data_IF_202448104497
#
_entry.id   IF_202448104497
#
_cell.length_a   1.000
_cell.length_b   1.000
_cell.length_c   1.000
_cell.angle_alpha   90.00
_cell.angle_beta   90.00
_cell.angle_gamma   90.00
#
_symmetry.space_group_name_H-M   'P 1'
#
loop_
_entity.id
_entity.type
_entity.pdbx_description
1 polymer ?
#
# COMPACT_ATOMS: atom_id res chain seq x y z
N UNK A 1 24.81 6.51 -38.96
CA UNK A 1 25.60 6.29 -37.67
C UNK A 1 25.62 5.35 -36.99
N UNK A 2 26.24 4.45 -37.06
CA UNK A 2 26.22 2.67 -37.10
C UNK A 2 26.74 2.42 -35.76
N UNK A 3 26.04 1.58 -35.23
CA UNK A 3 26.23 0.56 -34.34
C UNK A 3 27.16 -0.36 -34.82
N UNK A 4 28.39 -1.34 -33.99
CA UNK A 4 28.99 -2.22 -33.73
C UNK A 4 28.95 -3.01 -32.83
N UNK A 5 28.06 -4.30 -32.93
CA UNK A 5 28.48 -5.23 -32.82
C UNK A 5 30.05 -5.56 -31.95
N UNK A 6 30.09 -5.92 -30.78
CA UNK A 6 31.19 -6.98 -30.46
C UNK A 6 30.50 -8.48 -29.32
N UNK A 7 31.29 -9.26 -30.18
CA UNK A 7 31.51 -10.69 -29.82
C UNK A 7 31.83 -10.76 -28.51
N UNK A 8 30.74 -11.78 -27.99
CA UNK A 8 31.14 -12.43 -26.59
C UNK A 8 32.46 -13.47 -26.64
N UNK A 9 33.90 -13.51 -26.63
CA UNK A 9 34.55 -14.55 -26.20
C UNK A 9 34.88 -13.98 -24.67
N UNK A 10 35.19 -15.65 -24.41
CA UNK A 10 35.33 -16.50 -23.17
C UNK A 10 36.47 -15.46 -22.54
N UNK A 11 36.54 -15.23 -21.41
CA UNK A 11 37.54 -15.57 -20.46
C UNK A 11 37.44 -15.31 -19.03
N UNK A 12 37.11 -16.52 -18.54
CA UNK A 12 37.04 -16.90 -16.69
C UNK A 12 38.41 -17.25 -16.37
N UNK A 13 38.78 -17.34 -15.63
CA UNK A 13 40.06 -17.88 -14.91
C UNK A 13 39.25 -18.69 -13.99
N UNK A 14 39.62 -19.83 -14.28
CA UNK A 14 39.61 -21.08 -13.50
C UNK A 14 39.70 -20.98 -12.14
N UNK A 15 39.14 -21.39 -11.02
CA UNK A 15 39.34 -21.91 -9.54
C UNK A 15 40.02 -23.00 -9.54
N UNK A 16 40.91 -23.44 -8.55
CA UNK A 16 40.85 -24.87 -8.79
C UNK A 16 40.22 -25.09 -7.32
N UNK A 17 39.71 -26.91 -8.41
CA UNK A 17 38.97 -27.47 -7.00
C UNK A 17 39.51 -28.28 -6.32
N UNK A 18 39.65 -28.44 -5.03
CA UNK A 18 39.93 -29.79 -3.70
C UNK A 18 39.21 -30.55 -4.18
N UNK A 19 39.76 -31.50 -4.45
CA UNK A 19 39.64 -33.09 -4.37
C UNK A 19 39.62 -33.40 -2.70
N UNK A 20 38.57 -33.81 -2.14
CA UNK A 20 38.93 -34.40 -1.10
C UNK A 20 37.37 -35.39 -0.54
N UNK A 21 37.99 -36.72 -1.32
CA UNK A 21 37.00 -38.18 -1.33
C UNK A 21 37.34 -38.68 0.60
N UNK A 22 35.90 -38.76 1.07
CA UNK A 22 35.61 -39.21 2.04
C UNK A 22 34.38 -40.14 1.57
N UNK A 23 34.42 -41.18 1.36
CA UNK A 23 33.27 -42.42 1.32
C UNK A 23 32.67 -42.14 3.43
N UNK A 24 31.55 -41.65 3.27
CA UNK A 24 31.12 -42.70 4.60
C UNK A 24 29.55 -42.72 4.78
N UNK A 25 29.44 -44.19 4.31
CA UNK A 25 27.46 -44.41 4.64
C UNK A 25 26.78 -43.92 6.08
N UNK A 26 25.97 -43.11 5.38
CA UNK A 26 24.93 -42.84 6.43
C UNK A 26 23.30 -43.45 5.62
N UNK A 27 22.92 -44.11 6.19
CA UNK A 27 21.80 -44.95 5.97
C UNK A 27 20.28 -44.07 6.76
N UNK A 28 19.67 -43.33 6.27
CA UNK A 28 18.66 -43.02 7.18
C UNK A 28 17.72 -42.00 6.13
N UNK A 29 16.33 -42.36 6.19
CA UNK A 29 15.53 -41.29 5.80
C UNK A 29 14.93 -40.39 4.62
N UNK A 30 14.05 -40.87 3.97
CA UNK A 30 13.16 -39.98 2.28
C UNK A 30 13.12 -38.93 3.40
N UNK A 31 14.00 -37.64 2.92
CA UNK A 31 13.26 -36.73 2.74
C UNK A 31 13.40 -35.96 1.17
N UNK A 32 12.50 -35.38 1.10
CA UNK A 32 11.81 -35.37 0.08
C UNK A 32 12.28 -33.88 -0.54
N UNK A 33 13.10 -33.90 -1.31
CA UNK A 33 14.28 -32.82 -1.57
C UNK A 33 13.45 -31.10 -2.09
N UNK A 34 12.56 -30.92 -1.82
CA UNK A 34 11.46 -29.70 -1.83
C UNK A 34 11.59 -28.96 0.03
N UNK A 35 12.22 -30.07 0.89
CA UNK A 35 12.23 -29.07 2.28
C UNK A 35 13.36 -28.30 2.76
N UNK A 36 14.81 -28.81 2.18
CA UNK A 36 16.00 -28.26 2.40
C UNK A 36 16.26 -26.10 1.76
N UNK A 37 16.60 -25.12 2.12
CA UNK A 37 16.78 -23.94 1.66
C UNK A 37 18.28 -24.12 0.68
N UNK A 38 17.82 -23.31 -0.40
CA UNK A 38 19.14 -23.77 -1.44
C UNK A 38 20.30 -23.53 -0.50
N UNK A 39 21.35 -24.32 -0.89
CA UNK A 39 22.56 -23.67 -0.30
C UNK A 39 23.20 -22.42 -0.75
N UNK A 40 23.91 -22.06 -0.10
CA UNK A 40 24.71 -20.87 -0.21
C UNK A 40 25.42 -20.66 -1.79
N UNK A 41 25.06 -19.94 -2.39
CA UNK A 41 26.35 -20.27 -3.69
C UNK A 41 25.06 -21.36 -4.93
N UNK A 42 23.95 -22.09 -4.76
CA UNK A 42 23.24 -22.42 -6.06
C UNK A 42 22.67 -21.24 -6.73
N UNK A 43 23.14 -21.27 -7.92
CA UNK A 43 23.20 -20.93 -9.05
C UNK A 43 21.57 -20.92 -9.08
N UNK A 44 20.30 -20.67 -8.80
CA UNK A 44 18.94 -20.64 -9.37
C UNK A 44 18.58 -19.75 -10.91
N UNK A 45 19.33 -20.02 -11.94
CA UNK A 45 19.49 -19.44 -12.72
C UNK A 45 18.04 -19.26 -13.39
N UNK A 46 16.94 -20.39 -12.93
CA UNK A 46 15.68 -20.41 -13.64
C UNK A 46 14.53 -20.18 -12.56
N UNK A 47 13.47 -19.09 -12.56
CA UNK A 47 12.59 -19.26 -11.84
C UNK A 47 12.17 -20.45 -12.17
N UNK A 48 11.68 -21.14 -10.58
CA UNK A 48 11.43 -22.50 -10.93
C UNK A 48 9.82 -22.69 -11.45
N UNK A 49 10.12 -23.48 -12.69
CA UNK A 49 9.21 -23.94 -13.69
C UNK A 49 7.66 -24.30 -12.82
N UNK A 50 6.89 -23.57 -12.69
CA UNK A 50 5.39 -23.41 -12.51
C UNK A 50 5.09 -24.36 -13.18
N UNK A 51 4.15 -25.47 -12.46
CA UNK A 51 3.21 -26.01 -12.74
C UNK A 51 2.42 -25.83 -14.54
N UNK A 52 2.19 -25.86 -15.59
CA UNK A 52 1.18 -25.63 -16.78
C UNK A 52 0.30 -24.90 -16.27
N UNK A 53 -0.98 -25.48 -15.46
CA UNK A 53 -1.94 -24.89 -15.07
C UNK A 53 -2.23 -23.55 -13.83
N UNK A 54 -0.93 -23.33 -13.69
CA UNK A 54 -0.99 -22.53 -12.37
C UNK A 54 -0.46 -20.92 -12.85
N UNK A 55 -0.92 -20.20 -13.00
CA UNK A 55 -0.76 -18.46 -12.80
C UNK A 55 0.19 -17.83 -11.65
N UNK A 56 1.52 -17.59 -12.56
CA UNK A 56 2.53 -16.60 -11.91
C UNK A 56 2.00 -15.68 -10.90
N UNK A 57 1.96 -15.15 -9.58
CA UNK A 57 1.63 -13.91 -9.01
C UNK A 57 2.39 -13.00 -9.85
N UNK A 58 3.62 -13.03 -10.17
CA UNK A 58 4.40 -12.42 -10.77
C UNK A 58 4.21 -11.58 -12.34
N UNK A 59 3.19 -12.72 -12.69
CA UNK A 59 3.49 -12.17 -14.26
C UNK A 59 1.99 -11.53 -14.80
N UNK A 60 2.73 -10.08 -15.61
CA UNK A 60 1.89 -9.20 -15.64
C UNK A 60 0.67 -9.07 -16.22
N UNK A 61 0.24 -10.14 -16.66
CA UNK A 61 -1.22 -10.07 -17.18
C UNK A 61 -2.10 -10.02 -15.78
N UNK A 62 -1.45 -11.44 -14.80
CA UNK A 62 -2.27 -11.30 -13.14
C UNK A 62 -2.35 -9.77 -12.86
N UNK A 63 -1.20 -9.18 -13.01
CA UNK A 63 -1.21 -8.06 -12.34
C UNK A 63 -2.03 -6.92 -13.02
N UNK A 64 -2.28 -6.76 -14.38
CA UNK A 64 -3.24 -6.08 -14.65
C UNK A 64 -4.71 -6.43 -14.77
N UNK A 65 -5.07 -7.72 -14.26
CA UNK A 65 -6.48 -8.16 -13.78
C UNK A 65 -6.36 -7.94 -11.95
N UNK A 66 -5.78 -7.94 -11.42
CA UNK A 66 -5.57 -7.52 -10.13
C UNK A 66 -5.75 -5.77 -9.86
N UNK A 67 -5.64 -5.41 -10.89
CA UNK A 67 -5.74 -3.64 -10.91
C UNK A 67 -7.01 -2.94 -11.62
N UNK A 68 -7.47 -3.90 -12.67
CA UNK A 68 -8.75 -4.42 -13.24
C UNK A 68 -9.83 -4.03 -12.36
N UNK A 69 -9.55 -5.58 -11.53
CA UNK A 69 -10.71 -5.95 -10.36
C UNK A 69 -10.85 -4.88 -9.28
N UNK A 70 -9.50 -4.19 -8.79
CA UNK A 70 -9.31 -2.99 -7.83
C UNK A 70 -10.41 -1.31 -8.29
N UNK A 71 -10.06 -1.39 -10.11
CA UNK A 71 -11.24 -0.31 -10.13
C UNK A 71 -12.74 -1.00 -9.84
N UNK A 72 -12.86 -1.91 -10.45
CA UNK A 72 -14.62 -2.73 -9.58
C UNK A 72 -14.50 -2.64 -8.59
N UNK A 73 -14.03 -2.84 -7.49
CA UNK A 73 -14.38 -2.58 -6.45
C UNK A 73 -14.92 -1.14 -5.69
N UNK A 74 -13.95 -0.15 -6.65
CA UNK A 74 -13.97 1.33 -6.14
C UNK A 74 -15.19 1.31 -6.56
N UNK A 75 -15.52 1.27 -7.62
CA UNK A 75 -17.02 1.40 -8.81
C UNK A 75 -18.20 0.42 -7.41
N UNK A 76 -17.93 -0.38 -7.42
CA UNK A 76 -19.05 -1.43 -6.69
C UNK A 76 -19.12 -0.55 -5.00
N UNK A 77 -18.25 -0.30 -4.29
CA UNK A 77 -17.82 0.41 -3.15
C UNK A 77 -18.48 1.80 -3.26
N UNK A 78 -18.45 2.51 -4.24
CA UNK A 78 -19.47 3.92 -4.31
C UNK A 78 -20.80 3.64 -4.63
N UNK A 79 -20.96 2.70 -5.75
CA UNK A 79 -22.78 2.59 -6.18
C UNK A 79 -23.33 2.10 -4.60
N UNK A 80 -22.64 0.59 -3.82
CA UNK A 80 -24.01 0.05 -3.14
C UNK A 80 -24.33 1.39 -2.27
N UNK A 81 -23.66 2.32 -1.20
CA UNK A 81 -24.35 3.17 -0.53
C UNK A 81 -25.62 3.79 -1.12
N UNK A 82 -25.24 4.06 -2.63
CA UNK A 82 -26.58 4.79 -3.63
C UNK A 82 -27.44 4.05 -3.93
N UNK A 83 -27.29 2.72 -4.11
CA UNK A 83 -28.33 1.61 -4.39
C UNK A 83 -29.14 1.91 -3.18
N UNK A 84 -28.27 1.34 -2.14
CA UNK A 84 -29.27 1.33 -0.88
C UNK A 84 -30.27 1.94 -0.84
N UNK A 85 -29.69 3.79 -0.98
CA UNK A 85 -30.34 5.07 -0.26
C UNK A 85 -31.34 5.10 -1.53
N UNK A 86 -30.93 5.13 -2.61
CA UNK A 86 -31.54 6.08 -3.99
C UNK A 86 -32.36 4.71 -4.44
N UNK A 87 -32.38 3.60 -4.60
CA UNK A 87 -33.13 2.53 -5.00
C UNK A 87 -34.21 2.75 -5.83
N UNK A 88 -35.11 4.11 -5.45
CA UNK A 88 -36.36 4.11 -6.08
C UNK A 88 -36.45 5.00 -7.09
N UNK A 89 -35.16 5.47 -7.31
CA UNK A 89 -35.13 6.80 -7.97
C UNK A 89 -33.70 6.43 -9.08
N UNK A 90 -33.31 5.18 -9.23
CA UNK A 90 -32.41 4.63 -10.00
C UNK A 90 -33.21 4.10 -11.40
N UNK A 91 -32.00 4.47 -12.32
CA UNK A 91 -32.77 3.93 -13.57
C UNK A 91 -31.97 2.44 -13.47
N UNK A 92 -32.67 1.16 -14.52
CA UNK A 92 -32.14 0.44 -14.72
C UNK A 92 -31.02 -0.01 -15.67
N UNK A 93 -30.50 0.83 -16.17
CA UNK A 93 -29.05 0.82 -16.65
C UNK A 93 -27.63 0.32 -15.30
N UNK A 94 -27.99 0.71 -14.13
CA UNK A 94 -26.63 0.34 -13.27
C UNK A 94 -26.97 -0.74 -12.75
N UNK A 95 -28.27 -1.63 -12.47
CA UNK A 95 -28.36 -3.26 -12.19
C UNK A 95 -27.46 -4.16 -13.16
N UNK A 96 -27.76 -3.98 -14.71
CA UNK A 96 -26.89 -4.41 -15.56
C UNK A 96 -25.94 -4.17 -15.14
N UNK A 97 -24.72 -3.15 -15.41
CA UNK A 97 -23.80 -3.29 -14.82
C UNK A 97 -23.09 -4.06 -13.43
N UNK A 98 -24.07 -3.77 -12.58
CA UNK A 98 -23.58 -4.53 -11.17
C UNK A 98 -23.72 -6.05 -11.35
N UNK A 99 -24.67 -6.97 -12.02
CA UNK A 99 -24.58 -8.28 -12.72
C UNK A 99 -23.54 -8.39 -13.48
N UNK A 100 -22.88 -7.47 -14.12
CA UNK A 100 -21.36 -8.01 -15.13
C UNK A 100 -20.64 -7.76 -14.39
N UNK A 101 -20.46 -6.91 -13.15
CA UNK A 101 -19.25 -6.68 -12.43
C UNK A 101 -19.09 -8.12 -11.52
N UNK A 102 -20.36 -8.25 -10.57
CA UNK A 102 -20.49 -9.83 -10.05
C UNK A 102 -19.78 -10.94 -10.99
N UNK A 103 -20.28 -10.74 -11.94
CA UNK A 103 -19.78 -11.95 -13.25
C UNK A 103 -18.09 -12.33 -12.74
N UNK A 104 -17.43 -10.72 -13.01
CA UNK A 104 -15.75 -10.68 -13.19
C UNK A 104 -15.35 -11.31 -11.28
N UNK A 105 -16.26 -11.37 -10.25
CA UNK A 105 -15.61 -11.40 -9.23
C UNK A 105 -15.54 -12.96 -9.02
N UNK A 106 -16.49 -13.67 -9.66
CA UNK A 106 -16.79 -15.01 -9.50
C UNK A 106 -15.69 -15.21 -9.96
N UNK A 107 -15.80 -15.28 -11.30
CA UNK A 107 -14.11 -15.34 -11.99
C UNK A 107 -13.04 -15.55 -11.58
N UNK A 108 -13.03 -14.45 -10.58
CA UNK A 108 -11.70 -14.02 -10.03
C UNK A 108 -11.65 -15.59 -8.50
N UNK A 109 -12.68 -15.73 -8.15
CA UNK A 109 -13.05 -16.84 -7.08
C UNK A 109 -12.21 -17.97 -7.57
N UNK A 110 -12.76 -18.17 -8.63
CA UNK A 110 -12.16 -19.66 -9.57
C UNK A 110 -10.61 -19.55 -9.92
N UNK A 111 -10.59 -18.16 -10.38
CA UNK A 111 -9.23 -17.96 -10.56
C UNK A 111 -8.02 -17.75 -9.62
N UNK A 112 -8.69 -17.31 -8.46
CA UNK A 112 -7.66 -17.71 -6.50
C UNK A 112 -7.41 -19.06 -6.42
N UNK A 113 -7.92 -19.91 -7.03
CA UNK A 113 -7.76 -21.94 -7.06
C UNK A 113 -6.88 -22.35 -7.82
N UNK A 114 -6.22 -21.20 -8.75
CA UNK A 114 -4.43 -21.25 -9.38
C UNK A 114 -3.62 -20.41 -9.20
N UNK A 115 -3.89 -19.54 -8.29
CA UNK A 115 -2.88 -18.70 -7.95
C UNK A 115 -2.18 -19.23 -6.60
N UNK A 116 -0.48 -19.45 -7.04
CA UNK A 116 0.10 -19.85 -6.20
C UNK A 116 0.52 -18.41 -5.06
N UNK A 117 0.81 -18.95 -3.64
CA UNK A 117 1.38 -17.81 -2.42
C UNK A 117 2.33 -18.42 -2.02
N UNK A 118 3.10 -17.18 -1.60
CA UNK A 118 4.56 -17.49 -0.88
C UNK A 118 4.02 -17.94 0.85
N UNK A 119 4.71 -18.72 1.11
CA UNK A 119 4.78 -19.11 2.34
C UNK A 119 5.27 -18.07 3.56
N UNK A 120 4.89 -18.05 4.62
CA UNK A 120 5.37 -16.79 5.98
C UNK A 120 6.63 -17.07 6.62
N UNK A 121 6.87 -18.97 6.48
CA UNK A 121 7.96 -19.62 7.26
C UNK A 121 9.28 -19.48 6.08
N UNK A 122 8.88 -19.99 5.19
CA UNK A 122 9.59 -20.72 4.61
C UNK A 122 10.34 -19.29 3.25
N UNK A 123 9.53 -18.72 2.96
CA UNK A 123 9.51 -17.47 1.94
C UNK A 123 9.46 -17.91 0.33
N UNK A 124 9.14 -19.53 0.56
CA UNK A 124 8.82 -20.02 -1.08
C UNK A 124 7.83 -19.78 -1.46
N UNK A 125 7.52 -20.00 -2.81
CA UNK A 125 6.25 -19.84 -3.60
C UNK A 125 6.38 -21.66 -3.49
N UNK A 126 5.03 -21.34 -2.94
CA UNK A 126 3.96 -22.82 -2.73
C UNK A 126 2.51 -23.05 -4.00
N UNK A 127 3.41 -24.05 -4.99
CA UNK A 127 2.61 -24.66 -5.94
C UNK A 127 1.78 -25.96 -5.78
N UNK A 128 1.59 -25.92 -4.66
CA UNK A 128 0.70 -27.20 -4.43
C UNK A 128 -0.57 -26.68 -4.94
N UNK A 129 -1.25 -27.68 -5.55
CA UNK A 129 -2.84 -26.86 -5.58
C UNK A 129 -4.04 -27.54 -4.74
N UNK A 130 -3.70 -28.73 -3.47
CA UNK A 130 -4.22 -29.20 -2.63
C UNK A 130 -3.94 -27.96 -1.72
N UNK A 131 -2.85 -27.51 -1.03
CA UNK A 131 -2.56 -26.92 -0.22
C UNK A 131 -2.76 -25.18 -0.53
N UNK A 132 -3.29 -24.68 -1.61
CA UNK A 132 -4.06 -23.65 -2.21
C UNK A 132 -4.98 -23.52 -1.73
N UNK A 133 -5.76 -24.75 -2.35
CA UNK A 133 -7.35 -24.84 -2.11
C UNK A 133 -7.41 -24.91 -0.91
N UNK A 134 -7.01 -26.14 0.16
CA UNK A 134 -7.59 -25.51 1.75
C UNK A 134 -7.22 -24.53 2.11
N UNK A 135 -6.16 -23.61 1.89
CA UNK A 135 -6.01 -21.86 2.23
C UNK A 135 -6.72 -21.48 2.24
N UNK A 136 -7.36 -21.06 1.20
CA UNK A 136 -8.52 -20.78 0.26
C UNK A 136 -9.82 -20.56 1.24
N UNK A 137 -9.70 -22.14 0.83
CA UNK A 137 -11.12 -22.27 1.43
C UNK A 137 -11.54 -22.06 3.05
N UNK A 138 -10.22 -22.63 3.67
CA UNK A 138 -9.99 -22.18 5.04
C UNK A 138 -10.17 -20.25 5.29
N UNK A 139 -9.71 -19.60 4.87
CA UNK A 139 -9.55 -18.19 5.16
C UNK A 139 -10.77 -17.29 4.79
N UNK A 140 -11.05 -17.00 3.67
CA UNK A 140 -11.70 -15.80 2.78
C UNK A 140 -12.89 -16.65 1.85
N UNK A 141 -12.75 -17.96 1.36
CA UNK A 141 -13.68 -18.49 0.11
C UNK A 141 -15.64 -17.91 0.83
N UNK A 142 -15.63 -18.33 1.92
CA UNK A 142 -16.99 -18.27 2.47
C UNK A 142 -17.30 -16.57 2.33
N UNK A 143 -16.64 -15.58 2.78
CA UNK A 143 -16.65 -13.99 2.43
C UNK A 143 -17.15 -13.74 1.36
N UNK A 144 -15.90 -14.19 0.42
CA UNK A 144 -15.58 -14.03 -0.68
C UNK A 144 -17.42 -14.20 -1.97
N UNK A 145 -17.48 -15.72 -1.81
CA UNK A 145 -18.85 -16.11 -1.99
C UNK A 145 -19.90 -15.39 -1.47
N UNK A 146 -19.77 -15.43 -0.69
CA UNK A 146 -21.05 -14.55 0.06
C UNK A 146 -21.15 -13.08 -0.01
N UNK A 147 -20.29 -12.14 -0.80
CA UNK A 147 -20.08 -11.22 -1.35
C UNK A 147 -20.41 -11.32 -2.78
N UNK A 148 -20.10 -11.91 -3.25
CA UNK A 148 -20.09 -12.40 -4.63
C UNK A 148 -22.15 -12.96 -4.89
N UNK A 149 -22.90 -13.33 -4.32
CA UNK A 149 -24.06 -13.94 -4.43
C UNK A 149 -25.14 -12.87 -5.25
N UNK A 150 -25.30 -12.40 -6.16
CA UNK A 150 -26.82 -11.56 -6.51
C UNK A 150 -28.04 -11.81 -5.85
N UNK A 151 -28.17 -11.35 -4.60
CA UNK A 151 -29.25 -11.35 -3.98
C UNK A 151 -30.65 -10.37 -4.43
N UNK A 152 -30.30 -9.91 -5.13
CA UNK A 152 -31.30 -8.85 -5.49
C UNK A 152 -31.98 -9.68 -7.13
N UNK A 153 -31.48 -9.84 -7.65
CA UNK A 153 -31.76 -10.19 -8.91
C UNK A 153 -32.30 -12.03 -8.89
N UNK A 154 -32.08 -12.91 -7.98
CA UNK A 154 -32.18 -13.94 -7.68
C UNK A 154 -34.17 -13.60 -6.78
N UNK A 155 -34.20 -12.30 -5.77
CA UNK A 155 -35.56 -12.62 -5.19
C UNK A 155 -36.48 -11.90 -6.41
N UNK A 156 -35.38 -11.04 -7.32
CA UNK A 156 -37.05 -10.22 -8.30
C UNK A 156 -37.47 -12.06 -9.37
N UNK A 157 -36.24 -12.95 -9.27
CA UNK A 157 -36.84 -13.72 -10.07
C UNK A 157 -37.92 -14.98 -9.74
N UNK A 158 -37.65 -14.86 -8.24
CA UNK A 158 -38.84 -15.91 -7.19
C UNK A 158 -39.85 -15.49 -7.04
N UNK A 159 -40.06 -14.26 -7.69
CA UNK A 159 -41.15 -13.33 -7.56
C UNK A 159 -42.16 -13.52 -5.47
N UNK A 160 -40.92 -13.45 -4.68
CA UNK A 160 -40.97 -13.06 -3.24
C UNK A 160 -41.20 -11.59 -3.30
N UNK A 161 -42.34 -10.67 -2.98
CA UNK A 161 -42.79 -9.51 -3.14
C UNK A 161 -42.53 -8.85 -1.58
N UNK A 162 -42.03 -9.57 -0.89
CA UNK A 162 -41.39 -9.44 0.93
C UNK A 162 -40.19 -8.51 0.32
N UNK A 163 -41.00 -6.78 0.84
CA UNK A 163 -40.35 -5.65 0.72
C UNK A 163 -38.94 -6.03 2.07
N UNK A 164 -38.06 -7.04 2.10
CA UNK A 164 -37.33 -6.78 3.69
C UNK A 164 -36.35 -6.32 3.19
N UNK A 165 -36.11 -5.34 4.40
CA UNK A 165 -34.69 -4.38 4.72
C UNK A 165 -33.53 -5.49 4.73
N UNK A 166 -34.01 -6.84 5.04
CA UNK A 166 -33.07 -7.51 5.11
C UNK A 166 -31.99 -8.34 4.04
N UNK A 167 -32.47 -8.16 3.06
CA UNK A 167 -32.23 -8.49 1.69
C UNK A 167 -31.51 -7.29 1.64
N UNK A 168 -31.64 -6.62 1.72
CA UNK A 168 -31.19 -5.20 1.36
C UNK A 168 -29.26 -4.97 1.99
N UNK A 169 -29.96 -5.37 3.50
CA UNK A 169 -28.79 -5.55 4.30
C UNK A 169 -27.76 -6.47 3.98
N UNK A 170 -28.00 -7.77 3.43
CA UNK A 170 -27.17 -8.96 2.82
C UNK A 170 -26.37 -8.04 1.30
N UNK A 171 -27.17 -7.28 0.47
CA UNK A 171 -26.58 -6.49 -0.46
C UNK A 171 -25.11 -5.69 0.04
N UNK A 172 -25.08 -5.51 1.42
CA UNK A 172 -24.11 -5.04 1.93
C UNK A 172 -22.84 -5.50 1.95
N UNK A 173 -22.96 -6.98 2.14
CA UNK A 173 -21.95 -7.32 1.93
C UNK A 173 -20.33 -7.75 1.01
N UNK A 174 -21.32 -7.35 -0.39
CA UNK A 174 -20.24 -6.61 -1.19
C UNK A 174 -18.96 -5.69 -1.01
N UNK A 175 -19.55 -4.85 0.71
CA UNK A 175 -18.56 -3.63 0.85
C UNK A 175 -17.49 -4.66 1.39
N UNK A 176 -17.15 -6.00 1.61
CA UNK A 176 -16.19 -6.99 1.81
C UNK A 176 -15.30 -6.81 0.73
N UNK A 177 -15.67 -6.66 -0.45
CA UNK A 177 -14.55 -6.34 -1.24
C UNK A 177 -13.38 -5.22 -1.05
N UNK A 178 -13.96 -4.44 -0.62
CA UNK A 178 -12.75 -3.09 0.17
C UNK A 178 -11.52 -3.73 0.49
N UNK A 179 -11.48 -5.05 1.52
CA UNK A 179 -10.32 -5.71 1.64
C UNK A 179 -9.64 -5.67 0.61
N UNK A 180 -9.36 -5.78 -0.65
CA UNK A 180 -8.66 -5.92 -1.68
C UNK A 180 -7.69 -4.45 -1.81
N UNK A 181 -8.49 -3.18 -1.91
CA UNK A 181 -8.77 -2.02 -1.95
C UNK A 181 -7.07 -1.97 -0.48
N UNK A 182 -7.77 -2.36 0.52
CA UNK A 182 -7.00 -2.21 1.71
C UNK A 182 -4.99 -2.93 1.76
N UNK A 183 -5.07 -4.36 0.81
CA UNK A 183 -4.15 -4.90 -0.01
C UNK A 183 -3.41 -4.05 -0.68
N UNK A 184 -4.27 -3.70 -1.54
CA UNK A 184 -3.34 -2.44 -2.70
C UNK A 184 -2.23 -1.46 -1.85
N UNK A 185 -3.19 -0.86 -0.92
CA UNK A 185 -2.37 0.15 0.13
C UNK A 185 -0.86 -0.56 0.77
N UNK A 186 -1.11 -1.39 1.45
CA UNK A 186 -0.43 -2.23 2.07
C UNK A 186 0.67 -2.41 1.53
N UNK A 187 0.83 -2.75 0.21
CA UNK A 187 1.76 -3.05 -0.77
C UNK A 187 1.90 -1.78 -1.33
N UNK A 188 1.34 -1.06 -2.10
CA UNK A 188 1.98 0.74 -2.06
C UNK A 188 3.35 1.04 -1.38
N UNK A 189 2.69 1.17 -0.30
CA UNK A 189 3.33 1.76 1.22
C UNK A 189 4.45 1.29 1.26
N UNK A 190 5.02 -0.15 0.36
CA UNK A 190 6.35 -1.14 0.76
C UNK A 190 7.07 -0.92 -0.63
N UNK A 191 6.07 -0.63 -1.55
CA UNK A 191 7.23 0.05 -3.19
C UNK A 191 7.75 1.30 -3.10
N UNK A 192 9.16 0.87 -2.97
CA UNK A 192 10.89 1.79 -3.17
C UNK A 192 9.88 2.85 -3.92
N UNK A 193 9.17 2.31 -5.32
CA UNK A 193 9.00 3.09 -6.07
C UNK A 193 7.95 4.53 -5.95
N UNK A 194 7.16 4.27 -5.02
CA UNK A 194 6.02 5.52 -4.60
C UNK A 194 6.34 6.31 -4.16
N UNK A 195 6.26 7.21 -3.38
CA UNK A 195 6.38 8.32 -2.10
C UNK A 195 5.82 7.88 -1.46
N UNK A 196 5.98 7.43 -0.04
CA UNK A 196 5.41 6.97 1.21
C UNK A 196 4.32 7.87 1.48
N UNK A 197 4.75 9.18 1.47
CA UNK A 197 3.99 10.35 1.69
C UNK A 197 2.60 10.63 1.11
N UNK A 198 2.84 10.47 0.09
CA UNK A 198 1.63 10.66 -0.97
C UNK A 198 0.73 9.39 -0.82
N UNK A 199 1.16 8.59 -1.12
CA UNK A 199 0.42 6.91 -0.59
C UNK A 199 -0.38 7.28 0.44
N UNK A 200 0.29 7.59 1.68
CA UNK A 200 -0.68 7.84 2.98
C UNK A 200 -1.73 8.70 3.14
N UNK A 201 -1.47 10.01 2.69
CA UNK A 201 -2.36 11.05 2.45
C UNK A 201 -3.58 10.57 1.14
N UNK A 202 -3.52 9.88 0.57
CA UNK A 202 -4.22 8.99 -0.83
C UNK A 202 -4.76 8.28 0.04
N UNK A 203 -4.75 7.46 0.85
CA UNK A 203 -5.29 6.75 1.62
C UNK A 203 -6.01 7.13 2.42
N UNK A 204 -5.95 7.75 3.55
CA UNK A 204 -6.74 8.79 4.52
C UNK A 204 -7.69 10.02 3.88
N UNK A 205 -7.41 10.65 2.72
CA UNK A 205 -8.53 11.49 1.79
C UNK A 205 -9.20 9.79 1.32
N UNK A 206 -9.13 8.96 1.03
CA UNK A 206 -9.81 8.28 0.09
C UNK A 206 -11.04 7.48 1.56
N UNK A 207 -10.22 7.05 2.84
CA UNK A 207 -11.34 6.57 3.65
C UNK A 207 -12.23 8.37 4.44
N UNK A 208 -11.99 9.03 4.22
CA UNK A 208 -12.50 9.96 4.42
C UNK A 208 -13.47 10.31 3.81
N UNK A 209 -13.74 10.42 1.71
CA UNK A 209 -14.34 10.75 1.36
C UNK A 209 -15.44 9.51 1.13
N UNK A 210 -14.84 8.06 1.55
CA UNK A 210 -16.26 6.94 1.56
C UNK A 210 -17.10 7.23 2.46
N UNK A 211 -16.63 7.94 3.84
CA UNK A 211 -17.64 8.38 5.23
C UNK A 211 -18.29 9.27 4.99
N UNK A 212 -17.78 10.24 4.43
CA UNK A 212 -18.79 10.87 4.26
C UNK A 212 -20.03 10.63 2.98
N UNK A 213 -19.60 9.80 1.95
CA UNK A 213 -20.68 9.35 1.05
C UNK A 213 -21.84 8.25 1.83
N UNK A 214 -20.69 7.26 2.41
CA UNK A 214 -21.98 6.29 3.22
C UNK A 214 -22.70 6.91 4.24
N UNK A 215 -22.20 8.09 5.01
CA UNK A 215 -23.00 8.97 5.95
C UNK A 215 -24.10 9.68 5.37
N UNK A 216 -24.13 10.48 3.81
CA UNK A 216 -24.91 11.07 3.31
C UNK A 216 -26.18 10.30 2.93
N UNK A 217 -25.28 8.86 2.12
CA UNK A 217 -26.60 8.14 1.45
C UNK A 217 -27.28 7.22 2.89
N UNK A 218 -26.60 6.94 3.70
CA UNK A 218 -27.33 6.35 5.14
C UNK A 218 -28.17 7.91 5.65
N UNK A 219 -28.01 8.90 5.97
CA UNK A 219 -28.97 9.65 6.39
C UNK A 219 -30.01 10.15 5.85
N UNK A 220 -29.89 10.23 3.90
CA UNK A 220 -30.50 10.38 2.95
C UNK A 220 -32.21 9.43 3.07
N UNK A 221 -31.41 7.92 3.14
CA UNK A 221 -32.60 6.87 3.73
C UNK A 221 -32.90 7.22 4.73
N UNK A 222 -32.29 7.32 5.92
CA UNK A 222 -33.94 7.31 7.62
C UNK A 222 -34.72 8.65 6.69
N UNK A 223 -34.25 9.50 6.03
CA UNK A 223 -35.53 10.55 6.03
C UNK A 223 -36.19 10.40 4.91
N UNK A 224 -36.19 9.58 3.84
CA UNK A 224 -36.99 9.30 2.51
C UNK A 224 -38.01 8.19 3.02
N UNK A 225 -37.25 7.34 4.09
CA UNK A 225 -38.26 5.99 5.32
C UNK A 225 -39.36 6.77 6.44
N UNK A 226 -39.12 8.36 6.27
CA UNK A 226 -39.20 8.74 7.67
C UNK A 226 -41.38 8.59 6.75
N UNK A 227 -42.18 8.95 7.81
CA UNK A 227 -43.85 8.92 7.32
C UNK A 227 -43.99 10.19 6.90
N UNK A 228 -43.67 10.73 7.50
CA UNK A 228 -43.85 12.82 7.71
C UNK A 228 -42.69 13.29 6.80
N UNK A 229 -42.79 13.98 5.24
CA UNK A 229 -41.27 14.03 4.62
C UNK A 229 -41.31 15.52 5.17
N UNK A 230 -41.93 16.21 5.47
CA UNK A 230 -41.39 17.63 6.11
C UNK A 230 -41.11 18.08 7.65
N UNK A 231 -41.16 16.67 7.75
CA UNK A 231 -40.40 16.54 9.77
C UNK A 231 -39.07 15.31 9.38
N UNK A 232 -37.94 16.05 8.81
CA UNK A 232 -37.18 15.77 8.48
C UNK A 232 -36.05 16.72 8.19
N UNK A 233 -34.73 16.70 8.50
CA UNK A 233 -33.56 17.13 7.79
C UNK A 233 -33.46 17.90 6.27
N UNK A 234 -33.74 17.46 5.60
CA UNK A 234 -33.78 17.60 3.78
C UNK A 234 -35.24 18.35 3.42
N UNK A 235 -36.70 17.64 4.41
CA UNK A 235 -37.62 18.17 4.27
C UNK A 235 -38.47 19.43 4.69
N UNK A 236 -37.93 19.72 5.31
CA UNK A 236 -37.58 21.09 6.01
C UNK A 236 -37.21 22.45 5.36
N UNK A 237 -36.42 22.06 4.75
CA UNK A 237 -35.68 23.12 3.52
C UNK A 237 -36.01 23.37 2.23
N UNK A 238 -36.49 21.68 1.94
CA UNK A 238 -36.81 21.48 0.12
C UNK A 238 -37.99 20.64 0.63
N UNK A 239 -39.48 21.06 0.82
CA UNK A 239 -40.72 20.61 0.82
C UNK A 239 -41.07 19.41 0.12
N UNK A 240 -40.76 19.50 -1.15
CA UNK A 240 -40.59 18.46 -2.69
C UNK A 240 -39.51 17.84 -3.02
N UNK A 241 -38.50 17.16 -1.81
CA UNK A 241 -37.26 16.89 -2.29
C UNK A 241 -37.57 15.11 -2.92
N UNK A 242 -38.63 14.68 -2.89
CA UNK A 242 -39.13 13.28 -3.66
C UNK A 242 -39.26 13.00 -4.82
N UNK A 243 -39.57 14.88 -5.20
CA UNK A 243 -40.08 15.10 -7.12
C UNK A 243 -38.10 15.66 -7.65
N UNK A 244 -37.91 16.10 -6.44
CA UNK A 244 -36.44 17.15 -7.42
C UNK A 244 -35.34 15.98 -7.97
N UNK A 245 -34.29 15.87 -9.19
CA UNK A 245 -33.29 15.16 -9.77
C UNK A 245 -32.74 14.92 -8.80
N UNK A 246 -32.07 13.43 -8.59
CA UNK A 246 -30.98 12.91 -8.17
C UNK A 246 -29.87 13.30 -7.78
N UNK A 247 -29.42 14.30 -8.28
CA UNK A 247 -28.63 15.29 -8.35
C UNK A 247 -28.20 16.09 -7.38
N UNK A 248 -29.21 16.45 -7.15
CA UNK A 248 -29.81 17.60 -6.32
C UNK A 248 -29.99 16.96 -4.50
N UNK A 249 -30.71 15.89 -4.78
CA UNK A 249 -30.90 15.00 -3.31
C UNK A 249 -29.44 14.63 -3.13
N UNK A 250 -28.77 14.05 -4.26
CA UNK A 250 -27.06 13.57 -3.27
C UNK A 250 -26.32 14.26 -3.20
N UNK A 251 -26.13 16.06 -4.04
CA UNK A 251 -25.58 17.41 -3.50
C UNK A 251 -26.22 17.06 -2.39
N UNK A 252 -26.73 17.80 -1.89
CA UNK A 252 -27.55 18.17 -0.38
C UNK A 252 -27.41 17.21 0.53
N UNK A 253 -27.12 15.82 0.23
CA UNK A 253 -26.72 14.66 1.18
C UNK A 253 -25.45 14.39 1.70
N UNK A 254 -24.64 14.87 0.56
CA UNK A 254 -23.12 15.42 0.48
C UNK A 254 -22.81 16.80 1.63
N UNK A 255 -23.41 17.57 1.12
CA UNK A 255 -23.17 18.83 1.72
C UNK A 255 -23.34 18.84 3.10
N UNK A 256 -24.56 18.11 3.40
CA UNK A 256 -24.85 18.03 5.20
C UNK A 256 -23.92 16.96 5.58
N UNK A 257 -23.86 15.80 4.97
CA UNK A 257 -22.40 15.16 5.51
C UNK A 257 -20.96 15.62 5.44
N UNK A 258 -20.67 16.39 5.08
CA UNK A 258 -19.00 16.72 4.53
C UNK A 258 -19.23 17.89 5.77
N UNK A 259 -20.47 19.31 5.88
CA UNK A 259 -20.34 20.27 6.86
C UNK A 259 -20.43 19.66 8.12
N UNK A 260 -20.68 18.61 8.30
CA UNK A 260 -20.90 17.65 9.92
C UNK A 260 -19.41 16.70 10.44
N UNK A 261 -18.92 16.70 9.49
CA UNK A 261 -17.61 15.92 9.74
C UNK A 261 -16.42 17.10 9.65
N UNK A 262 -16.89 18.10 8.52
CA UNK A 262 -15.51 19.20 9.19
C UNK A 262 -15.93 20.02 10.35
N UNK A 263 -16.90 19.49 10.89
CA UNK A 263 -17.16 20.41 12.52
C UNK A 263 -17.82 22.31 12.05
N UNK A 264 -18.10 22.11 10.32
CA UNK A 264 -18.62 23.79 10.50
C UNK A 264 -19.70 23.93 11.00
N UNK A 265 -20.72 23.07 10.68
CA UNK A 265 -21.67 23.09 11.27
C UNK A 265 -22.78 24.31 11.25
N UNK A 266 -23.49 25.17 9.56
CA UNK A 266 -23.84 25.91 9.74
C UNK A 266 -25.20 26.27 10.40
N UNK A 267 -26.05 24.82 10.65
CA UNK A 267 -26.98 24.68 10.90
C UNK A 267 -28.67 24.77 9.89
N UNK A 268 -28.26 25.05 9.04
CA UNK A 268 -28.91 25.14 7.81
C UNK A 268 -29.77 24.09 7.54
N UNK A 269 -29.17 22.93 7.87
CA UNK A 269 -29.57 21.23 7.74
C UNK A 269 -29.32 20.77 9.00
N UNK A 270 -30.31 20.76 10.18
CA UNK A 270 -30.31 20.39 11.15
C UNK A 270 -31.88 18.42 11.56
N UNK A 271 -31.36 17.68 12.00
CA UNK A 271 -32.14 16.95 12.40
C UNK A 271 -33.42 17.42 13.47
N UNK A 272 -34.76 16.88 12.58
CA UNK A 272 -35.48 17.49 13.05
C UNK A 272 -37.02 16.54 13.83
N UNK A 273 -36.46 15.01 13.47
CA UNK A 273 -37.11 13.96 13.99
C UNK A 273 -36.06 13.22 15.08
N UNK A 274 -36.55 12.25 16.08
CA UNK A 274 -35.46 11.67 17.05
C UNK A 274 -34.87 10.84 16.28
N UNK A 275 -35.10 10.10 15.26
CA UNK A 275 -34.48 8.80 14.56
C UNK A 275 -33.01 10.07 13.60
N UNK A 276 -32.95 10.96 13.39
CA UNK A 276 -32.28 11.62 12.53
C UNK A 276 -31.54 12.16 13.76
N UNK A 277 -31.68 12.60 14.65
CA UNK A 277 -30.94 12.89 16.24
C UNK A 277 -30.42 11.90 16.82
N UNK A 278 -30.75 11.05 16.73
CA UNK A 278 -29.45 9.17 17.08
C UNK A 278 -28.82 9.05 15.70
N UNK A 279 -29.20 9.22 14.90
CA UNK A 279 -27.91 8.58 13.82
C UNK A 279 -27.30 9.88 14.19
N UNK A 280 -27.93 11.16 13.85
CA UNK A 280 -26.27 12.59 14.28
C UNK A 280 -25.90 12.25 15.14
N UNK A 281 -25.89 12.06 16.40
CA UNK A 281 -25.13 11.70 17.50
C UNK A 281 -23.88 10.72 17.50
N UNK A 282 -23.97 9.61 16.96
CA UNK A 282 -23.81 8.09 16.29
C UNK A 282 -22.35 9.42 15.32
N UNK A 283 -22.76 9.34 14.41
CA UNK A 283 -21.76 9.83 13.38
C UNK A 283 -21.09 11.39 14.07
N UNK A 284 -21.68 12.05 14.86
CA UNK A 284 -20.74 13.25 15.28
C UNK A 284 -19.66 12.48 16.05
N UNK A 285 -20.10 11.08 16.82
CA UNK A 285 -18.60 10.77 17.59
C UNK A 285 -17.92 10.01 17.01
N UNK A 286 -18.04 9.57 15.30
CA UNK A 286 -17.72 8.83 14.79
C UNK A 286 -16.78 10.01 14.28
N UNK A 287 -16.88 10.60 13.37
CA UNK A 287 -16.61 12.33 13.19
C UNK A 287 -14.82 12.38 14.36
N UNK A 288 -15.52 12.91 15.41
CA UNK A 288 -14.55 13.23 16.19
C UNK A 288 -13.27 11.98 16.08
N UNK A 289 -14.07 10.60 16.69
CA UNK A 289 -12.68 9.83 16.33
C UNK A 289 -11.93 10.13 14.88
N UNK A 290 -12.36 9.54 13.68
CA UNK A 290 -12.12 10.11 12.65
C UNK A 290 -10.91 11.25 12.27
N UNK A 291 -11.70 12.24 13.00
CA UNK A 291 -10.42 13.74 12.46
C UNK A 291 -9.49 12.99 13.20
N UNK A 292 -9.20 13.24 14.84
CA UNK A 292 -8.16 12.37 15.65
C UNK A 292 -7.62 11.31 14.96
N UNK A 293 -8.04 10.89 14.30
CA UNK A 293 -7.09 9.80 13.71
C UNK A 293 -6.09 10.40 12.26
N UNK A 294 -6.96 11.23 11.77
CA UNK A 294 -6.40 12.15 10.57
C UNK A 294 -5.38 12.81 10.61
N UNK A 295 -5.23 13.53 12.07
CA UNK A 295 -4.56 14.66 12.61
C UNK A 295 -3.48 14.00 13.22
N UNK A 296 -3.61 12.23 13.64
CA UNK A 296 -2.27 11.64 14.37
C UNK A 296 -1.66 11.32 13.33
N UNK A 297 -1.88 10.55 12.04
CA UNK A 297 -1.45 10.69 10.92
C UNK A 297 -0.63 11.75 10.00
N UNK A 298 -1.22 12.91 9.99
CA UNK A 298 -0.80 13.83 9.36
C UNK A 298 0.47 14.48 10.39
N UNK A 299 0.80 14.61 11.46
CA UNK A 299 1.49 15.05 12.54
C UNK A 299 2.68 13.92 12.07
N UNK A 300 2.44 13.00 12.48
CA UNK A 300 3.55 11.91 12.02
C UNK A 300 4.04 11.84 10.93
N UNK A 301 3.38 12.48 9.75
CA UNK A 301 4.14 12.57 8.18
C UNK A 301 4.72 13.82 8.57
N UNK A 302 4.41 14.96 8.93
CA UNK A 302 5.15 15.76 9.58
C UNK A 302 6.16 16.15 9.91
N UNK A 303 6.64 14.90 11.28
CA UNK A 303 8.02 14.93 11.96
C UNK A 303 8.55 14.44 11.09
N UNK A 304 8.35 13.35 10.64
CA UNK A 304 9.05 12.59 9.52
C UNK A 304 9.70 13.14 8.53
N UNK A 305 8.73 14.21 7.83
CA UNK A 305 9.72 15.06 6.38
C UNK A 305 10.35 16.14 6.80
N UNK A 306 10.22 17.07 8.13
CA UNK A 306 11.05 17.68 9.08
C UNK A 306 12.23 17.05 9.41
N UNK A 307 12.21 15.78 9.74
CA UNK A 307 13.23 14.95 10.58
C UNK A 307 15.07 15.90 10.55
N UNK A 308 15.28 15.76 9.47
CA UNK A 308 16.22 15.60 9.13
C UNK A 308 17.33 17.95 9.12
N UNK A 309 15.88 18.04 8.86
CA UNK A 309 16.34 19.64 9.31
C UNK A 309 16.63 19.99 10.42
N UNK A 310 15.16 19.82 11.19
CA UNK A 310 15.47 20.16 12.86
C UNK A 310 16.44 19.73 13.33
N UNK A 311 17.11 18.18 12.77
CA UNK A 311 18.24 17.61 13.42
C UNK A 311 19.38 18.87 13.06
N UNK A 312 19.99 19.15 11.96
CA UNK A 312 20.78 20.03 11.57
C UNK A 312 20.90 21.34 12.67
N UNK A 313 19.47 22.02 13.14
CA UNK A 313 19.12 23.25 13.44
C UNK A 313 19.78 22.95 14.80
N UNK A 314 19.45 21.48 15.82
CA UNK A 314 19.87 21.31 16.64
C UNK A 314 21.11 21.20 16.97
N UNK A 315 21.79 20.42 16.16
CA UNK A 315 23.37 20.54 15.96
C UNK A 315 23.95 21.86 16.11
N UNK A 316 23.14 22.81 14.98
CA UNK A 316 23.83 24.09 14.85
C UNK A 316 24.04 25.00 16.00
N UNK A 317 22.65 24.68 16.93
CA UNK A 317 22.19 25.36 17.87
C UNK A 317 23.20 24.88 19.08
N UNK A 318 23.70 23.73 19.65
CA UNK A 318 24.49 23.03 20.37
C UNK A 318 25.83 23.34 20.10
N UNK A 319 26.45 23.70 18.72
CA UNK A 319 27.56 23.79 18.27
C UNK A 319 27.66 25.36 18.63
N UNK A 320 27.01 26.41 18.65
CA UNK A 320 26.94 27.57 18.83
C UNK A 320 27.12 27.84 20.84
N UNK A 321 26.32 27.17 21.16
CA UNK A 321 25.62 27.61 22.49
C UNK A 321 27.35 26.91 23.26
N UNK A 322 28.03 26.02 23.22
CA UNK A 322 29.58 25.30 23.46
C UNK A 322 30.23 26.31 22.81
N UNK A 323 30.67 27.06 22.31
CA UNK A 323 31.06 27.84 21.51
C UNK A 323 30.99 29.50 22.39
N UNK A 324 29.81 29.74 22.65
CA UNK A 324 29.28 30.60 23.55
C UNK A 324 29.87 30.62 25.19
N UNK A 325 29.48 29.31 25.71
CA UNK A 325 29.51 28.75 26.87
C UNK A 325 31.45 29.24 27.57
N UNK A 326 32.20 28.25 26.20
CA UNK A 326 33.69 28.40 26.24
C UNK A 326 34.38 29.71 25.93
N UNK A 327 34.03 30.55 25.78
CA UNK A 327 34.25 32.36 25.07
C UNK A 327 35.21 31.93 24.14
N UNK A 328 34.80 30.79 22.95
CA UNK A 328 35.51 30.81 21.74
C UNK A 328 35.96 31.74 20.96
N UNK A 329 36.98 32.04 20.90
CA UNK A 329 37.37 33.38 19.56
C UNK A 329 36.30 32.87 18.63
N UNK A 330 36.23 33.76 17.69
CA UNK A 330 34.91 34.06 16.77
C UNK A 330 35.71 33.29 15.45
N UNK A 331 36.90 33.24 15.35
CA UNK A 331 37.00 32.29 14.29
C UNK A 331 37.12 30.68 13.94
N UNK A 332 37.51 30.19 15.57
CA UNK A 332 36.66 28.91 15.89
C UNK A 332 35.53 28.35 15.48
N UNK A 333 34.74 29.19 16.26
CA UNK A 333 33.52 29.16 16.15
C UNK A 333 32.57 28.97 14.54
N UNK A 334 33.44 30.11 13.36
CA UNK A 334 33.02 30.20 12.42
C UNK A 334 33.35 29.06 11.39
N UNK A 335 34.73 28.37 12.03
CA UNK A 335 35.31 27.26 11.29
C UNK A 335 34.23 26.21 11.97
N UNK A 336 33.66 25.68 12.83
CA UNK A 336 33.35 24.59 13.78
C UNK A 336 31.65 24.63 12.90
N UNK A 337 30.90 26.06 12.44
CA UNK A 337 29.08 26.26 12.05
C UNK A 337 30.20 25.78 10.86
N UNK A 338 30.70 26.18 9.90
CA UNK A 338 31.09 25.90 8.42
C UNK A 338 31.32 24.77 8.25
N UNK A 339 31.89 23.83 9.13
CA UNK A 339 32.36 22.65 8.99
C UNK A 339 30.78 21.87 9.07
N UNK A 340 30.17 22.03 9.98
CA UNK A 340 28.65 21.43 10.26
C UNK A 340 27.35 21.64 8.93
N UNK A 341 27.84 22.60 8.56
CA UNK A 341 27.16 23.22 7.31
C UNK A 341 27.41 22.61 5.95
N UNK A 342 28.38 22.34 5.85
CA UNK A 342 29.22 21.52 4.84
C UNK A 342 29.13 20.16 5.29
N UNK A 343 29.48 19.39 6.14
CA UNK A 343 28.79 17.97 6.18
C UNK A 343 27.91 18.15 6.37
N UNK A 344 26.21 18.95 6.46
CA UNK A 344 24.92 19.07 6.29
C UNK A 344 24.41 19.09 4.57
N UNK A 345 25.22 19.54 4.03
CA UNK A 345 25.19 19.70 2.67
C UNK A 345 25.63 18.29 1.92
N UNK A 346 26.88 18.18 2.30
CA UNK A 346 27.49 16.41 1.77
C UNK A 346 26.94 15.04 2.45
N UNK A 347 26.17 15.53 3.53
CA UNK A 347 25.62 14.44 4.77
C UNK A 347 23.80 13.74 3.82
N UNK A 348 23.46 14.81 2.50
CA UNK A 348 22.39 14.24 2.20
C UNK A 348 22.56 13.10 1.68
N UNK A 349 23.74 12.11 1.83
CA UNK A 349 23.82 10.41 1.02
C UNK A 349 23.77 9.58 2.54
N UNK A 350 23.91 10.21 3.79
CA UNK A 350 23.67 9.11 4.35
C UNK A 350 24.83 8.01 4.47
N UNK A 351 25.60 8.40 3.86
CA UNK A 351 26.68 7.59 3.09
C UNK A 351 27.33 6.43 4.01
N UNK A 352 27.71 6.62 5.40
CA UNK A 352 28.63 6.05 5.83
C UNK A 352 28.05 4.88 6.73
N UNK A 353 26.59 5.21 7.28
CA UNK A 353 25.47 4.45 7.97
C UNK A 353 24.62 3.95 6.62
N UNK A 354 24.90 4.10 5.41
CA UNK A 354 23.87 3.20 4.80
C UNK A 354 25.40 2.37 3.74
N UNK A 355 26.24 2.52 3.77
CA UNK A 355 27.64 1.74 3.56
C UNK A 355 27.77 0.73 4.85
N UNK A 356 27.54 1.02 5.89
CA UNK A 356 27.85 0.31 6.93
C UNK A 356 26.55 -1.13 7.08
N UNK A 357 25.18 -0.90 6.49
CA UNK A 357 24.04 -1.98 6.13
C UNK A 357 24.64 -2.94 5.01
N UNK A 358 25.18 -2.70 3.99
CA UNK A 358 25.74 -3.45 3.11
C UNK A 358 26.51 -4.55 3.35
N UNK A 359 26.42 -5.74 3.06
CA UNK A 359 27.64 -6.94 3.47
C UNK A 359 29.16 -6.48 2.91
N UNK A 360 30.20 -6.90 3.33
CA UNK A 360 31.71 -5.93 3.18
C UNK A 360 31.64 -6.38 1.98
N UNK A 361 31.43 -7.38 0.96
CA UNK A 361 31.80 -7.65 -0.12
C UNK A 361 31.03 -6.20 -0.99
N UNK A 362 30.15 -5.83 -0.90
CA UNK A 362 29.39 -4.79 -1.90
C UNK A 362 29.72 -3.65 -1.43
N UNK A 363 30.53 -3.40 -0.16
CA UNK A 363 30.97 -2.03 0.08
C UNK A 363 32.36 -2.11 -0.56
N UNK A 364 33.18 -3.19 -0.02
CA UNK A 364 34.44 -3.17 -0.89
C UNK A 364 34.52 -3.00 -2.30
N UNK A 365 33.10 -3.44 -3.25
CA UNK A 365 33.18 -3.35 -4.70
C UNK A 365 32.71 -2.00 -5.15
N UNK A 366 31.80 -1.13 -4.32
CA UNK A 366 31.70 0.28 -4.39
C UNK A 366 32.98 1.45 -3.92
N UNK A 367 33.58 1.01 -3.04
CA UNK A 367 34.68 1.57 -2.60
C UNK A 367 35.98 1.50 -3.52
N UNK A 368 36.09 0.17 -4.27
CA UNK A 368 36.87 0.05 -6.04
C UNK A 368 36.63 0.23 -6.76
N UNK A 369 35.09 0.50 -7.00
CA UNK A 369 34.37 1.51 -8.33
C UNK A 369 34.93 2.73 -8.34
N UNK A 370 35.14 3.19 -7.16
CA UNK A 370 34.89 5.15 -6.66
C UNK A 370 36.46 5.29 -6.81
N UNK A 371 37.38 4.57 -6.00
CA UNK A 371 38.42 5.21 -5.98
C UNK A 371 39.69 4.11 -5.90
N UNK A 372 39.37 2.98 -6.95
CA UNK A 372 40.87 2.61 -7.73
C UNK A 372 41.61 3.44 -8.92
N UNK A 373 40.52 4.14 -9.42
CA UNK A 373 41.23 4.96 -10.65
C UNK A 373 41.77 6.37 -9.62
N UNK A 374 41.70 6.57 -8.46
CA UNK A 374 42.00 7.85 -7.87
C UNK A 374 42.99 7.53 -7.13
N UNK A 375 43.43 6.33 -6.89
CA UNK A 375 44.66 5.73 -5.90
C UNK A 375 45.28 5.49 -7.26
N UNK A 376 45.32 4.56 -8.07
CA UNK A 376 46.02 4.40 -9.07
C UNK A 376 46.43 5.33 -9.97
N UNK A 377 46.23 6.30 -9.94
CA UNK A 377 46.30 7.61 -10.68
C UNK A 377 47.84 8.53 -9.82
N UNK A 378 47.61 8.43 -8.48
CA UNK A 378 48.11 8.56 -7.70
C UNK A 378 50.27 8.57 -7.63
N UNK A 379 50.77 9.56 -7.61
CA UNK A 379 52.60 10.06 -7.49
C UNK A 379 53.05 8.32 -6.62
N UNK A 380 52.33 7.95 -6.00
CA UNK A 380 52.80 7.01 -4.38
C UNK A 380 52.91 5.84 -5.06
N UNK A 381 51.87 5.31 -6.07
CA UNK A 381 51.42 4.23 -6.06
C UNK A 381 51.68 3.57 -7.36
N UNK A 382 52.83 4.42 -8.57
CA UNK A 382 53.44 4.19 -9.77
C UNK A 382 54.58 3.15 -9.29
N UNK A 383 53.80 1.95 -10.22
CA UNK A 383 54.62 0.40 -10.45
C UNK A 383 54.59 -0.41 -9.27
N UNK A 384 53.34 -0.15 -8.46
CA UNK A 384 52.78 -0.65 -7.62
C UNK A 384 51.70 -1.57 -8.00
N UNK A 385 51.65 -3.38 -7.79
CA UNK A 385 50.80 -4.33 -7.92
C UNK A 385 49.48 -3.69 -7.56
N UNK A 386 48.55 -4.15 -8.83
CA UNK A 386 47.35 -3.99 -8.93
C UNK A 386 46.66 -4.59 -7.53
N UNK A 387 46.86 -5.63 -7.34
CA UNK A 387 45.94 -6.37 -6.28
C UNK A 387 46.54 -6.31 -5.44
N UNK A 388 47.57 -5.00 -4.61
CA UNK A 388 47.46 -4.51 -3.09
C UNK A 388 46.99 -3.30 -3.37
N UNK A 389 46.70 -2.35 -4.60
CA UNK A 389 45.73 -1.69 -4.59
C UNK A 389 44.42 -1.81 -4.61
N UNK A 390 44.10 -2.91 -5.14
CA UNK A 390 42.43 -3.29 -4.78
C UNK A 390 42.54 -3.05 -2.98
N UNK A 391 43.23 -4.13 -2.32
CA UNK A 391 42.83 -4.81 -1.00
C UNK A 391 43.22 -3.41 -0.27
N UNK A 392 44.11 -2.42 -0.62
CA UNK A 392 44.20 -0.93 0.23
C UNK A 392 42.95 -0.28 0.28
N UNK A 393 42.23 -0.22 -1.48
CA UNK A 393 41.20 0.70 -1.90
C UNK A 393 39.61 0.50 -0.49
N UNK A 394 40.02 -1.28 -0.63
CA UNK A 394 38.97 -1.86 0.13
C UNK A 394 38.87 -1.75 2.21
N UNK A 395 39.48 -1.28 2.20
CA UNK A 395 40.27 -0.37 3.76
C UNK A 395 39.96 0.74 4.06
N UNK A 396 40.13 1.87 2.61
CA UNK A 396 39.66 3.30 2.43
C UNK A 396 38.36 3.96 2.99
N UNK A 397 38.79 4.78 3.83
CA UNK A 397 37.87 5.44 4.85
C UNK A 397 37.66 7.16 3.69
N UNK A 398 36.52 7.60 3.31
CA UNK A 398 36.36 8.71 2.75
C UNK A 398 36.01 9.91 3.80
N UNK A 399 37.11 10.92 4.02
CA UNK A 399 36.23 12.20 4.85
C UNK A 399 36.37 13.41 4.03
N UNK A 400 35.79 14.57 4.06
CA UNK A 400 35.30 15.53 3.37
C UNK A 400 35.50 17.00 4.02
#
# INVERSE_FOLDING_TARGET
MACPSFCTSSWAPRLPCFDGDSSSRFRGRNLSAGDLPPSLGATTQQPPKLRKHLVSPYDPRYKVWEIFLILLVVYSAWICPLEFAFLRYLPRAPFIVDDVVNGFFAVDIVLAFFVPYVDSKSYLLVDDPKKIAVRYLSSWFAFDVCSTFPFHSISLLFNRHEHSLGLKFLNALRLWRLRRVSSLFARLEKDIRFNYAVIRCTKLISVTLFAVHCAGCINYLIADRYPDPRRTWIGASMPDFREAGLWARYVTSLYWSITTMTTTGYGDLHAENTREMLFGIAYMLFNLWLTAYLIGNMTNLVVHSTSRTRDFRDMVQAASEFAARNQLPRQIEEQMLNHICLRFRTEGLKQQETLEILPKAMRASISLCLFFPVVQGSYLFKGVSTGFIQQLVTEMQAEY
#
